data_IF_232522261207
#
_entry.id   IF_232522261207
#
_cell.length_a   1.000
_cell.length_b   1.000
_cell.length_c   1.000
_cell.angle_alpha   90.00
_cell.angle_beta   90.00
_cell.angle_gamma   90.00
#
_symmetry.space_group_name_H-M   'P 1'
#
loop_
_entity.id
_entity.type
_entity.pdbx_description
1 polymer ?
#
# COMPACT_ATOMS: atom_id res chain seq x y z
N UNK A 1 32.86 -61.96 3.25
CA UNK A 1 32.50 -61.47 1.57
C UNK A 1 31.97 -59.37 2.96
N UNK A 2 33.36 -58.91 3.05
CA UNK A 2 32.66 -57.31 3.35
C UNK A 2 33.78 -56.56 3.31
N UNK A 3 33.64 -55.92 2.26
CA UNK A 3 34.54 -55.00 1.30
C UNK A 3 34.41 -53.73 2.47
N UNK A 4 35.86 -53.31 3.12
CA UNK A 4 35.59 -52.38 3.53
C UNK A 4 36.75 -51.33 2.55
N UNK A 5 35.83 -50.52 1.83
CA UNK A 5 36.58 -49.50 0.82
C UNK A 5 37.33 -48.60 1.57
N UNK A 6 38.55 -48.09 1.53
CA UNK A 6 39.64 -47.41 1.77
C UNK A 6 39.24 -46.09 1.29
N UNK A 7 38.84 -45.05 2.18
CA UNK A 7 38.52 -44.34 0.78
C UNK A 7 39.38 -43.13 0.61
N UNK A 8 39.66 -42.48 -0.71
CA UNK A 8 40.71 -41.26 -0.75
C UNK A 8 40.08 -40.55 0.46
N UNK A 9 41.75 -39.64 0.22
CA UNK A 9 41.44 -38.79 1.03
C UNK A 9 40.88 -37.60 0.31
N UNK A 10 40.96 -37.36 -1.00
CA UNK A 10 39.77 -36.35 -1.34
C UNK A 10 38.58 -36.82 -1.92
N UNK A 11 38.20 -38.15 -1.63
CA UNK A 11 36.71 -38.39 -1.29
C UNK A 11 36.26 -37.78 0.08
N UNK A 12 36.88 -37.60 0.96
CA UNK A 12 36.86 -37.53 2.43
C UNK A 12 37.00 -36.26 2.52
N UNK A 13 37.76 -35.50 1.67
CA UNK A 13 37.36 -33.69 1.79
C UNK A 13 36.17 -33.59 1.26
N UNK A 14 35.89 -33.77 0.08
CA UNK A 14 34.58 -33.71 -0.75
C UNK A 14 33.34 -33.55 0.06
N UNK A 15 33.65 -35.03 0.75
CA UNK A 15 32.12 -35.25 1.73
C UNK A 15 32.05 -34.65 2.98
N UNK A 16 33.17 -34.28 3.78
CA UNK A 16 33.13 -33.29 4.12
C UNK A 16 33.23 -31.79 3.60
N UNK A 17 33.23 -31.18 3.16
CA UNK A 17 32.91 -29.84 2.41
C UNK A 17 30.93 -30.30 1.90
N UNK A 18 30.73 -31.00 1.30
CA UNK A 18 29.33 -31.23 1.50
C UNK A 18 28.50 -31.20 2.96
N UNK A 19 29.17 -31.51 3.95
CA UNK A 19 28.54 -32.04 5.09
C UNK A 19 28.79 -30.34 5.51
N UNK A 20 29.60 -29.46 5.42
CA UNK A 20 29.53 -28.24 6.06
C UNK A 20 28.69 -27.26 5.08
N UNK A 21 28.71 -27.55 3.67
CA UNK A 21 27.63 -26.76 3.03
C UNK A 21 26.62 -27.11 3.26
N UNK A 22 25.50 -28.77 3.73
CA UNK A 22 24.85 -28.71 4.20
C UNK A 22 24.16 -28.25 5.51
N UNK A 23 25.08 -28.09 6.67
CA UNK A 23 24.55 -27.77 7.52
C UNK A 23 24.53 -26.04 7.61
N UNK A 24 24.78 -25.45 6.57
CA UNK A 24 25.32 -23.99 6.23
C UNK A 24 23.95 -23.48 5.79
N UNK A 25 23.28 -24.53 5.34
CA UNK A 25 21.96 -24.42 4.55
C UNK A 25 21.04 -24.76 5.50
N UNK A 26 21.02 -25.23 6.80
CA UNK A 26 20.00 -25.17 7.87
C UNK A 26 20.20 -24.34 8.62
N UNK A 27 21.08 -23.61 9.10
CA UNK A 27 20.70 -22.42 10.17
C UNK A 27 20.10 -20.89 9.59
N UNK A 28 19.32 -21.00 8.42
CA UNK A 28 18.21 -19.84 8.28
C UNK A 28 17.09 -20.45 8.48
N UNK A 29 16.64 -20.98 9.97
CA UNK A 29 15.68 -21.21 10.33
C UNK A 29 15.08 -21.45 11.88
N UNK A 30 15.83 -20.64 12.36
CA UNK A 30 16.12 -20.47 14.12
C UNK A 30 14.94 -19.18 14.00
N UNK A 31 13.91 -18.78 14.16
CA UNK A 31 13.34 -17.85 14.75
C UNK A 31 12.59 -18.53 16.62
N UNK A 32 13.55 -18.49 17.12
CA UNK A 32 12.84 -18.47 18.74
C UNK A 32 12.72 -17.45 19.78
N UNK A 33 11.47 -17.09 19.16
CA UNK A 33 10.44 -16.19 20.20
C UNK A 33 11.84 -14.78 21.12
N UNK A 34 11.86 -13.97 20.54
CA UNK A 34 12.03 -12.76 20.81
C UNK A 34 10.84 -12.02 21.65
N UNK A 35 11.02 -12.14 22.96
CA UNK A 35 9.81 -12.25 24.69
C UNK A 35 8.60 -11.28 23.70
N UNK A 36 7.29 -11.95 23.65
CA UNK A 36 6.29 -11.05 23.58
C UNK A 36 6.06 -9.75 24.80
N UNK A 37 6.86 -8.67 23.71
CA UNK A 37 5.85 -7.63 24.57
C UNK A 37 4.51 -7.24 24.34
N UNK A 38 4.41 -7.41 25.53
CA UNK A 38 2.48 -7.83 25.56
C UNK A 38 1.78 -7.14 24.43
N UNK A 39 1.01 -7.64 23.41
CA UNK A 39 0.26 -7.18 23.05
C UNK A 39 -0.74 -6.46 23.59
N UNK A 40 -0.54 -5.02 23.91
CA UNK A 40 -1.32 -3.75 24.97
C UNK A 40 -2.67 -4.42 24.13
N UNK A 41 -3.96 -4.47 24.78
CA UNK A 41 -4.84 -5.12 24.05
C UNK A 41 -5.43 -3.49 22.98
N UNK A 42 -5.37 -3.18 22.10
CA UNK A 42 -5.60 -1.99 21.72
C UNK A 42 -7.39 -1.90 21.58
N UNK A 43 -7.37 -1.06 22.66
CA UNK A 43 -8.13 -0.39 23.08
C UNK A 43 -9.21 0.49 21.72
N UNK A 44 -10.25 -0.72 21.11
CA UNK A 44 -10.40 -0.11 19.84
C UNK A 44 -11.50 1.28 20.09
N UNK A 45 -10.13 2.67 19.80
CA UNK A 45 -10.29 3.84 19.95
C UNK A 45 -12.06 3.96 18.82
N UNK A 46 -12.63 4.26 19.82
CA UNK A 46 -14.25 4.56 19.80
C UNK A 46 -14.30 5.31 18.59
N UNK A 47 -13.67 5.09 16.63
CA UNK A 47 -13.97 5.48 15.94
C UNK A 47 -14.98 4.97 15.06
N UNK A 48 -16.50 4.89 16.06
CA UNK A 48 -17.61 4.93 15.45
C UNK A 48 -17.16 5.98 13.75
N UNK A 49 -17.29 4.84 12.35
CA UNK A 49 -16.88 5.60 11.39
C UNK A 49 -18.04 6.92 11.29
N UNK A 50 -17.73 8.29 10.68
CA UNK A 50 -19.13 8.86 10.68
C UNK A 50 -19.79 8.46 9.72
N UNK A 51 -21.15 8.57 9.87
CA UNK A 51 -22.07 8.07 8.44
C UNK A 51 -21.90 8.72 7.56
N UNK A 52 -22.06 7.91 6.15
CA UNK A 52 -21.47 8.37 4.99
C UNK A 52 -22.17 9.98 4.61
N UNK A 53 -21.92 10.60 3.96
CA UNK A 53 -22.02 11.74 3.54
C UNK A 53 -21.99 13.02 4.82
N UNK A 54 -21.92 12.77 5.80
CA UNK A 54 -21.92 13.23 7.36
C UNK A 54 -20.89 15.02 7.18
N UNK A 55 -19.79 14.29 6.60
CA UNK A 55 -18.45 15.38 6.55
C UNK A 55 -18.44 16.19 5.75
N UNK A 56 -18.23 17.97 6.20
CA UNK A 56 -18.41 18.86 5.06
C UNK A 56 -16.86 19.17 4.64
N UNK A 57 -16.75 20.10 3.93
CA UNK A 57 -15.60 20.98 3.63
C UNK A 57 -14.59 21.11 4.15
N UNK A 58 -13.32 20.88 4.55
CA UNK A 58 -12.51 20.67 5.22
C UNK A 58 -12.70 20.25 6.36
N UNK A 59 -13.05 19.38 6.88
CA UNK A 59 -14.18 18.53 7.83
C UNK A 59 -12.53 17.12 7.83
N UNK A 60 -12.53 17.26 9.04
CA UNK A 60 -11.82 15.56 9.28
C UNK A 60 -12.23 14.01 9.04
N UNK A 61 -11.28 13.87 7.84
CA UNK A 61 -12.02 12.56 7.38
C UNK A 61 -11.02 11.07 7.95
N UNK A 62 -12.00 9.83 7.73
CA UNK A 62 -10.93 8.73 7.52
C UNK A 62 -10.84 7.46 6.14
N UNK A 63 -12.14 8.33 5.90
CA UNK A 63 -12.92 7.68 4.44
C UNK A 63 -13.20 8.73 3.47
N UNK A 64 -12.93 8.88 2.07
CA UNK A 64 -14.01 9.53 1.23
C UNK A 64 -15.55 9.16 1.25
N UNK A 65 -16.10 8.05 2.04
CA UNK A 65 -17.57 7.75 2.21
C UNK A 65 -18.12 8.74 3.18
N UNK A 66 -16.90 9.08 4.24
CA UNK A 66 -18.17 10.20 5.30
C UNK A 66 -18.11 11.86 4.68
N UNK A 67 -17.21 12.03 3.77
CA UNK A 67 -17.70 13.25 2.62
C UNK A 67 -18.67 13.27 2.09
N UNK A 68 -19.12 14.47 1.99
CA UNK A 68 -20.39 14.76 1.25
C UNK A 68 -20.17 14.63 -0.06
N UNK A 69 -21.29 14.54 -1.54
CA UNK A 69 -20.97 14.01 -2.55
C UNK A 69 -19.83 14.89 -3.41
N UNK A 70 -19.23 14.87 -3.96
CA UNK A 70 -18.73 15.44 -4.75
C UNK A 70 -17.14 16.11 -4.18
N UNK A 71 -16.88 15.34 -3.18
CA UNK A 71 -15.89 15.29 -2.48
C UNK A 71 -14.97 13.98 -2.01
N UNK A 72 -13.48 14.32 -1.48
CA UNK A 72 -12.14 13.21 -1.47
C UNK A 72 -11.53 13.53 0.30
N UNK A 73 -11.61 12.36 0.66
CA UNK A 73 -11.21 12.47 1.52
C UNK A 73 -9.26 12.41 1.25
N UNK A 74 -8.44 13.53 1.38
CA UNK A 74 -7.39 13.61 0.75
C UNK A 74 -6.81 14.44 2.17
N UNK A 75 -5.23 13.97 2.37
CA UNK A 75 -3.87 14.64 2.77
C UNK A 75 -3.93 15.85 2.72
N UNK A 76 -4.21 17.11 3.49
CA UNK A 76 -3.36 18.48 3.03
C UNK A 76 -1.96 18.65 3.17
N UNK A 77 -1.29 19.67 2.00
CA UNK A 77 -0.03 19.52 1.88
C UNK A 77 1.05 19.80 2.51
N UNK A 78 0.31 20.29 3.77
CA UNK A 78 1.36 21.07 5.02
C UNK A 78 1.74 19.70 5.73
N UNK A 79 3.22 19.63 6.11
CA UNK A 79 4.14 18.79 6.59
C UNK A 79 3.42 17.93 7.70
N UNK A 80 2.74 18.86 8.76
CA UNK A 80 2.06 17.32 9.91
C UNK A 80 0.01 17.66 9.13
N UNK A 81 -0.35 18.34 7.78
CA UNK A 81 -1.98 18.01 7.62
C UNK A 81 -2.32 16.72 7.37
N UNK A 82 -3.86 16.83 8.03
CA UNK A 82 -4.69 15.80 8.48
C UNK A 82 -4.62 15.21 7.07
N UNK A 83 -6.10 14.73 7.20
CA UNK A 83 -7.27 13.72 6.14
C UNK A 83 -7.87 14.66 6.73
N UNK A 84 -8.96 15.73 5.21
CA UNK A 84 -9.75 16.58 5.37
C UNK A 84 -10.15 16.10 3.87
N UNK A 85 -12.02 16.38 4.14
CA UNK A 85 -12.76 16.43 2.58
C UNK A 85 -12.27 17.73 2.14
N UNK A 86 -11.95 17.18 0.46
CA UNK A 86 -11.09 18.06 -0.34
C UNK A 86 -12.32 17.94 -1.76
N UNK A 87 -12.11 19.06 -2.25
CA UNK A 87 -13.47 19.42 -3.50
C UNK A 87 -12.59 18.31 -4.60
N UNK A 88 -13.67 17.42 -5.50
CA UNK A 88 -13.15 16.23 -6.30
C UNK A 88 -12.97 17.86 -7.98
N UNK A 89 -12.14 17.10 -8.47
CA UNK A 89 -11.91 18.03 -10.12
C UNK A 89 -12.81 17.57 -10.51
N UNK A 90 -13.24 18.80 -11.15
CA UNK A 90 -14.30 19.10 -12.26
C UNK A 90 -13.89 19.29 -13.81
N UNK A 91 -14.39 19.13 -14.66
CA UNK A 91 -13.84 19.19 -16.45
C UNK A 91 -13.08 19.94 -16.48
N UNK A 92 -11.78 19.60 -17.47
CA UNK A 92 -11.07 20.44 -17.90
C UNK A 92 -10.05 20.62 -16.90
N UNK A 93 -10.14 20.35 -15.88
CA UNK A 93 -8.93 20.72 -14.53
C UNK A 93 -8.24 19.58 -14.90
N UNK A 94 -6.88 19.69 -14.33
CA UNK A 94 -5.89 19.15 -14.06
C UNK A 94 -5.82 17.77 -13.17
N UNK A 95 -5.62 17.00 -13.07
CA UNK A 95 -5.85 15.72 -12.13
C UNK A 95 -4.43 14.98 -12.27
N UNK A 96 -4.34 14.12 -11.30
CA UNK A 96 -3.38 13.01 -10.95
C UNK A 96 -3.65 11.72 -11.24
N UNK A 97 -3.62 10.97 -11.75
CA UNK A 97 -3.93 9.08 -11.74
C UNK A 97 -3.39 8.37 -11.04
N UNK A 98 -2.44 9.02 -9.75
CA UNK A 98 -2.13 8.18 -8.93
C UNK A 98 -2.85 9.16 -7.23
N UNK A 99 -3.20 8.99 -6.48
CA UNK A 99 -3.07 7.97 -5.27
C UNK A 99 -4.55 7.27 -4.63
N UNK A 100 -4.88 6.49 -4.97
CA UNK A 100 -6.19 5.91 -3.86
C UNK A 100 -5.32 5.19 -2.70
N UNK A 101 -5.11 5.21 -1.75
CA UNK A 101 -4.11 4.78 -0.11
C UNK A 101 -5.58 4.31 -0.12
N UNK A 102 -5.11 3.05 0.80
CA UNK A 102 -6.02 2.03 1.24
C UNK A 102 -7.02 2.84 2.04
N UNK A 103 -8.69 2.47 1.90
CA UNK A 103 -9.62 2.69 2.67
C UNK A 103 -10.37 4.01 2.31
N UNK A 104 -10.03 4.18 0.75
CA UNK A 104 -10.26 5.46 -0.22
C UNK A 104 -10.05 6.76 0.01
N UNK A 105 -8.72 6.94 0.63
CA UNK A 105 -7.97 8.24 0.94
C UNK A 105 -6.87 8.35 -0.27
N UNK A 106 -6.83 9.84 -0.03
CA UNK A 106 -5.67 10.71 -1.16
C UNK A 106 -4.64 11.15 -0.29
N UNK A 107 -3.29 10.73 -1.02
CA UNK A 107 -1.94 11.44 -0.32
C UNK A 107 -2.47 13.34 -0.28
N UNK A 108 -2.81 13.61 -1.46
CA UNK A 108 -2.38 15.41 -2.36
C UNK A 108 -3.63 16.02 -3.08
N UNK A 109 -3.98 14.80 -3.99
CA UNK A 109 -4.55 15.18 -4.95
C UNK A 109 -6.06 14.39 -5.18
N UNK A 110 -7.23 15.14 -5.55
CA UNK A 110 -8.30 14.52 -5.03
C UNK A 110 -8.79 13.72 -6.78
N UNK A 111 -9.63 12.66 -6.87
CA UNK A 111 -9.79 12.20 -8.13
C UNK A 111 -10.71 13.48 -8.97
N UNK A 112 -10.92 13.00 -10.41
CA UNK A 112 -12.27 13.79 -11.09
C UNK A 112 -13.33 13.15 -10.11
N UNK A 113 -14.46 13.85 -10.51
CA UNK A 113 -15.81 13.94 -10.13
C UNK A 113 -16.07 12.28 -10.57
N UNK A 114 -17.43 11.65 -10.44
CA UNK A 114 -17.63 10.47 -10.68
C UNK A 114 -17.98 10.07 -11.91
N UNK A 115 -18.26 11.16 -13.26
CA UNK A 115 -18.79 10.81 -14.09
C UNK A 115 -17.34 11.47 -15.25
N UNK A 116 -16.39 11.41 -14.48
CA UNK A 116 -15.22 11.96 -15.53
C UNK A 116 -14.20 11.21 -15.63
N UNK A 117 -13.32 11.17 -16.24
CA UNK A 117 -12.11 10.38 -15.73
C UNK A 117 -10.72 11.30 -16.20
N UNK A 118 -9.71 10.96 -15.24
CA UNK A 118 -8.58 11.50 -15.75
C UNK A 118 -8.04 10.91 -16.79
N UNK A 119 -7.54 11.92 -17.85
CA UNK A 119 -7.12 11.05 -19.26
C UNK A 119 -5.91 12.24 -19.70
N UNK A 120 -5.42 11.68 -20.91
CA UNK A 120 -4.14 12.25 -21.15
C UNK A 120 -2.62 12.15 -21.06
N UNK A 121 -1.58 12.73 -21.12
CA UNK A 121 0.02 12.48 -21.64
C UNK A 121 0.51 12.97 -20.12
N UNK A 122 1.80 12.09 -19.63
CA UNK A 122 2.40 12.25 -18.76
C UNK A 122 3.05 13.95 -18.55
N UNK A 123 3.24 14.97 -19.55
CA UNK A 123 2.85 16.31 -19.61
C UNK A 123 1.43 16.91 -19.37
N UNK A 124 0.43 16.40 -19.27
CA UNK A 124 -0.66 17.16 -19.00
C UNK A 124 -2.06 15.77 -18.98
N UNK A 125 -2.43 15.67 -17.92
CA UNK A 125 -3.96 15.20 -17.77
C UNK A 125 -4.92 15.84 -16.86
N UNK A 126 -5.83 15.94 -17.79
CA UNK A 126 -7.22 16.49 -17.40
C UNK A 126 -8.33 15.94 -17.21
N UNK A 127 -9.50 16.35 -16.19
CA UNK A 127 -10.43 15.28 -15.93
C UNK A 127 -11.46 16.18 -17.20
N UNK A 128 -11.95 14.70 -18.35
CA UNK A 128 -12.57 14.45 -19.44
C UNK A 128 -14.10 13.48 -19.18
N UNK A 129 -15.08 14.01 -20.09
CA UNK A 129 -15.91 12.54 -20.22
C UNK A 129 -15.46 11.37 -20.26
N UNK A 130 -15.82 10.08 -19.38
CA UNK A 130 -15.82 8.75 -20.22
C UNK A 130 -15.98 8.35 -20.84
N UNK A 131 -17.35 8.65 -21.79
CA UNK A 131 -17.21 8.67 -22.98
C UNK A 131 -16.66 9.32 -24.13
N UNK A 132 -15.39 10.25 -23.67
CA UNK A 132 -14.66 10.51 -24.41
C UNK A 132 -13.67 9.69 -25.26
N UNK A 133 -13.94 8.86 -26.37
CA UNK A 133 -12.56 8.02 -26.90
C UNK A 133 -11.66 9.24 -27.68
N UNK A 134 -10.86 8.67 -27.25
CA UNK A 134 -9.68 9.44 -28.55
C UNK A 134 -9.28 8.88 -29.75
N UNK A 135 -9.99 9.21 -30.34
CA UNK A 135 -10.31 8.47 -31.97
C UNK A 135 -10.41 9.74 -32.75
N UNK A 136 -9.67 10.31 -33.21
CA UNK A 136 -9.45 10.99 -34.12
C UNK A 136 -8.42 11.56 -34.62
#
# INVERSE_FOLDING_TARGET
MRTGSAMNLTTLLVVVQLIVFSVSLSTACHGDDGGFEEQHEIDPVNKNPYPPHSVGPGGHCQSTLECQRGWCCARQRKWNGGYTCQKMHGLGRRCTMETQIKAGRYYYHCPCVSHLACRGNHALKLCVPKNWSLDD
#
